data_IF_286916233339
#
_entry.id   IF_286916233339
#
_cell.length_a   1.000
_cell.length_b   1.000
_cell.length_c   1.000
_cell.angle_alpha   90.00
_cell.angle_beta   90.00
_cell.angle_gamma   90.00
#
_symmetry.space_group_name_H-M   'P 1'
#
loop_
_entity.id
_entity.type
_entity.pdbx_description
1 polymer ?
#
# COMPACT_ATOMS: atom_id res chain seq x y z
N UNK A 1 -8.17 -5.50 5.83
CA UNK A 1 -6.90 -4.60 4.79
C UNK A 1 -5.63 -5.93 4.95
N UNK A 2 -5.10 -6.34 3.91
CA UNK A 2 -3.93 -7.25 3.81
C UNK A 2 -3.02 -6.28 3.21
N UNK A 3 -1.92 -6.64 4.07
CA UNK A 3 -0.90 -5.47 3.94
C UNK A 3 0.02 -7.21 3.00
N UNK A 4 1.18 -6.52 2.11
CA UNK A 4 2.26 -7.44 1.69
C UNK A 4 3.48 -6.83 1.64
N UNK A 5 4.74 -7.75 1.70
CA UNK A 5 6.30 -6.96 1.45
C UNK A 5 6.12 -7.19 -0.09
N UNK A 6 6.72 -6.44 -1.35
CA UNK A 6 6.94 -6.79 -2.56
C UNK A 6 8.16 -6.08 -2.69
N UNK A 7 9.23 -7.06 -3.53
CA UNK A 7 10.19 -6.98 -4.10
C UNK A 7 9.89 -6.09 -5.58
N UNK A 8 9.94 -4.71 -5.63
CA UNK A 8 9.56 -3.90 -7.35
C UNK A 8 10.89 -3.62 -7.37
N UNK A 9 11.70 -3.26 -8.99
CA UNK A 9 12.54 -2.36 -9.07
C UNK A 9 13.98 -2.84 -7.95
N UNK A 10 14.37 -4.61 -7.99
CA UNK A 10 15.17 -4.93 -6.41
C UNK A 10 15.12 -3.60 -5.55
N UNK A 11 13.53 -3.32 -4.68
CA UNK A 11 13.84 -2.23 -3.90
C UNK A 11 12.26 -3.27 -3.24
N UNK A 12 12.78 -3.62 -1.81
CA UNK A 12 11.49 -3.76 -0.85
C UNK A 12 10.88 -3.01 -0.51
N UNK A 13 9.29 -3.36 -0.55
CA UNK A 13 8.36 -1.75 0.13
C UNK A 13 7.21 -2.64 0.33
N UNK A 14 6.69 -1.85 0.97
CA UNK A 14 4.63 -2.55 1.74
C UNK A 14 4.31 -2.00 0.87
N UNK A 15 3.23 -2.57 0.33
CA UNK A 15 2.13 -3.06 -0.50
C UNK A 15 0.78 -3.16 0.43
N UNK A 16 -0.35 -3.03 -0.29
CA UNK A 16 -1.88 -3.18 -0.18
C UNK A 16 -2.35 -4.00 -1.09
N UNK A 17 -2.86 -5.04 -0.63
CA UNK A 17 -3.25 -6.42 -2.01
C UNK A 17 -4.65 -5.73 -2.20
N UNK A 18 -4.86 -5.49 -3.52
CA UNK A 18 -6.23 -5.54 -4.13
C UNK A 18 -6.75 -6.71 -4.98
N UNK A 19 -7.58 -6.40 -5.78
CA UNK A 19 -7.91 -7.56 -6.12
C UNK A 19 -6.98 -7.20 -7.81
N UNK A 20 -6.74 -7.03 -8.71
CA UNK A 20 -5.95 -6.77 -9.63
C UNK A 20 -4.41 -6.80 -9.48
N UNK A 21 -4.03 -6.67 -8.41
CA UNK A 21 -2.25 -6.66 -7.87
C UNK A 21 -2.35 -6.12 -6.37
N UNK A 22 -0.82 -5.52 -6.30
CA UNK A 22 -0.88 -4.84 -5.03
C UNK A 22 -0.44 -3.26 -5.19
N UNK A 23 -0.54 -2.13 -4.74
CA UNK A 23 -0.80 -0.90 -4.43
C UNK A 23 0.28 -0.78 -3.43
N UNK A 24 1.26 -0.07 -4.07
CA UNK A 24 2.55 0.33 -3.32
C UNK A 24 2.16 1.45 -2.51
N UNK A 25 2.71 1.41 -1.03
CA UNK A 25 2.51 2.70 -0.23
C UNK A 25 2.91 3.99 -0.92
N UNK A 26 3.82 3.81 -0.95
CA UNK A 26 4.15 4.65 -2.12
C UNK A 26 3.49 5.54 -2.75
N UNK A 27 2.51 4.65 -4.01
CA UNK A 27 2.26 5.00 -4.97
C UNK A 27 0.82 6.25 -4.03
N UNK A 28 -0.01 4.98 -2.81
CA UNK A 28 -0.81 5.69 -2.32
C UNK A 28 -0.63 6.95 -2.11
N UNK A 29 0.43 7.05 -1.27
CA UNK A 29 1.20 8.63 -0.59
C UNK A 29 1.40 9.73 -2.17
N UNK A 30 1.42 8.94 -3.29
CA UNK A 30 1.31 10.14 -4.25
C UNK A 30 0.41 10.65 -4.71
N UNK A 31 -0.60 9.56 -4.49
CA UNK A 31 -1.97 10.22 -4.98
C UNK A 31 -2.67 10.52 -4.14
N UNK A 32 -2.93 10.58 -3.05
CA UNK A 32 -3.53 11.06 -1.72
C UNK A 32 -2.74 12.15 -1.41
N UNK A 33 -1.49 12.40 -1.33
CA UNK A 33 -0.31 13.26 -0.51
C UNK A 33 -0.94 12.58 0.75
N UNK A 34 -0.28 11.27 0.96
CA UNK A 34 -0.05 11.43 2.43
C UNK A 34 0.82 10.78 2.61
N UNK A 35 1.98 11.06 3.90
CA UNK A 35 3.36 10.27 3.99
C UNK A 35 3.51 9.06 5.12
N UNK A 36 2.89 7.84 4.97
CA UNK A 36 2.91 6.69 4.92
C UNK A 36 3.77 6.01 5.16
N UNK A 37 5.20 5.46 5.77
CA UNK A 37 6.42 4.62 6.06
C UNK A 37 5.59 4.02 4.62
N UNK A 38 7.14 3.71 3.75
CA UNK A 38 6.92 2.69 2.68
C UNK A 38 7.01 1.45 2.90
N UNK A 39 7.87 0.96 4.00
CA UNK A 39 8.29 -0.29 4.08
C UNK A 39 7.46 -0.93 5.93
N UNK A 40 7.37 -2.09 5.69
CA UNK A 40 6.75 -2.60 7.07
C UNK A 40 7.04 -2.67 8.04
N UNK A 41 8.40 -2.46 8.40
CA UNK A 41 9.11 -2.46 9.39
C UNK A 41 8.74 -1.07 10.13
N UNK A 42 9.19 -0.02 9.40
CA UNK A 42 8.27 1.24 10.10
C UNK A 42 7.18 1.47 10.14
N UNK A 43 6.13 0.72 9.25
CA UNK A 43 5.06 1.21 9.48
C UNK A 43 4.64 0.43 10.79
N UNK A 44 4.98 -0.65 11.57
CA UNK A 44 4.74 -1.14 12.38
C UNK A 44 5.66 -0.60 13.95
N UNK A 45 6.58 -0.14 13.31
CA UNK A 45 7.34 0.70 14.26
C UNK A 45 6.45 2.14 14.71
N UNK A 46 5.92 3.13 13.74
CA UNK A 46 5.23 4.02 13.79
C UNK A 46 4.00 3.75 14.21
N UNK A 47 3.44 2.75 14.65
CA UNK A 47 2.09 2.02 14.85
C UNK A 47 0.46 2.97 13.65
N UNK A 48 1.42 2.90 12.43
CA UNK A 48 0.69 3.18 11.16
C UNK A 48 -0.76 2.75 10.80
N UNK A 49 0.07 1.21 10.65
CA UNK A 49 -1.40 -0.03 10.60
C UNK A 49 -2.67 0.58 10.62
N UNK A 50 -3.09 0.49 12.06
CA UNK A 50 -4.47 0.95 11.88
C UNK A 50 -5.36 2.19 11.87
N UNK A 51 -4.40 3.38 11.60
CA UNK A 51 -4.79 4.32 10.68
C UNK A 51 -4.76 4.17 9.17
N UNK A 52 -3.64 3.41 8.54
CA UNK A 52 -3.99 2.71 7.02
C UNK A 52 -5.29 1.87 7.58
N UNK A 53 -5.60 0.90 8.41
CA UNK A 53 -7.00 0.05 8.00
C UNK A 53 -8.01 1.02 8.42
N UNK A 54 -7.84 1.66 9.25
CA UNK A 54 -9.21 3.18 9.16
C UNK A 54 -9.60 3.24 8.17
N UNK A 55 -8.24 3.78 7.28
CA UNK A 55 -8.64 4.68 5.45
C UNK A 55 -9.19 3.80 4.92
N UNK A 56 -8.55 2.48 4.47
CA UNK A 56 -9.06 1.57 4.05
C UNK A 56 -10.43 1.18 4.09
N UNK A 57 -11.38 1.20 5.35
CA UNK A 57 -11.82 0.29 5.52
C UNK A 57 -13.44 2.26 5.16
N UNK A 58 -13.02 3.34 5.50
CA UNK A 58 -13.52 4.31 5.09
C UNK A 58 -14.12 4.78 3.50
N UNK A 59 -13.98 3.86 2.81
CA UNK A 59 -13.96 3.88 1.61
C UNK A 59 -12.50 3.64 0.51
N UNK A 60 -11.51 3.16 1.40
CA UNK A 60 -10.33 3.41 0.63
C UNK A 60 -10.05 2.61 0.02
N UNK A 61 -10.69 1.21 0.47
CA UNK A 61 -11.11 -0.31 -0.60
C UNK A 61 -11.20 -0.18 -1.76
N UNK A 62 -12.58 0.34 -2.28
CA UNK A 62 -12.98 1.02 -3.58
C UNK A 62 -12.07 1.86 -4.35
N UNK A 63 -11.27 2.90 -3.76
CA UNK A 63 -10.33 3.57 -4.29
C UNK A 63 -9.01 3.00 -5.01
N UNK A 64 -8.58 1.93 -4.09
CA UNK A 64 -7.21 1.00 -4.32
C UNK A 64 -6.87 0.71 -5.89
N UNK A 65 -8.26 0.48 -6.67
CA UNK A 65 -8.09 -0.12 -8.03
C UNK A 65 -8.02 1.02 -8.69
N UNK A 66 -8.12 2.54 -8.50
CA UNK A 66 -8.20 3.36 -9.29
C UNK A 66 -6.90 4.58 -9.19
N UNK A 67 -6.12 3.76 -8.07
CA UNK A 67 -4.87 4.24 -7.87
C UNK A 67 -3.97 4.30 -8.96
N UNK A 68 -3.37 5.31 -9.59
CA UNK A 68 -2.23 4.27 -10.18
C UNK A 68 -1.12 4.01 -9.56
N UNK A 69 -0.07 3.49 -10.41
CA UNK A 69 0.53 2.85 -9.61
C UNK A 69 0.94 1.12 -9.15
N UNK A 70 -0.33 0.46 -9.43
CA UNK A 70 -0.42 -1.07 -8.97
C UNK A 70 0.28 -1.52 -9.51
N UNK A 71 0.59 -2.56 -9.22
CA UNK A 71 2.07 -3.50 -8.73
C UNK A 71 1.16 -5.15 -9.64
N UNK A 72 1.21 -5.54 -10.73
CA UNK A 72 0.54 -6.68 -11.14
C UNK A 72 1.01 -7.84 -10.26
N UNK A 73 0.14 -8.43 -9.77
CA UNK A 73 0.61 -10.24 -8.83
C UNK A 73 1.50 -10.96 -9.22
N UNK A 74 1.28 -10.97 -10.53
CA UNK A 74 2.59 -12.08 -11.03
C UNK A 74 3.99 -11.48 -11.78
N UNK A 75 4.04 -9.96 -11.10
CA UNK A 75 5.06 -9.18 -11.37
C UNK A 75 6.00 -9.08 -10.17
N UNK A 76 5.34 -9.76 -8.69
CA UNK A 76 6.38 -9.24 -7.71
C UNK A 76 7.03 -10.53 -6.75
#
# INVERSE_FOLDING_TARGET
MRLATIKWNDTEMAGIVAKNGILPIRALNAAKGTAWRTDMLSLIQEQQIPGLTAWYNAGGKEELESIPGLVPADQV
#
